data_IF_514576324999
#
_entry.id   IF_514576324999
#
_cell.length_a   1.000
_cell.length_b   1.000
_cell.length_c   1.000
_cell.angle_alpha   90.00
_cell.angle_beta   90.00
_cell.angle_gamma   90.00
#
_symmetry.space_group_name_H-M   'P 1'
#
loop_
_entity.id
_entity.type
_entity.pdbx_description
1 polymer ?
#
# COMPACT_ATOMS: atom_id res chain seq x y z
N UNK A 1 6.03 13.54 -20.03
CA UNK A 1 5.19 12.91 -20.06
C UNK A 1 4.75 12.32 -18.47
N UNK A 2 5.68 12.33 -17.32
CA UNK A 2 5.59 12.07 -15.98
C UNK A 2 4.94 13.20 -15.24
N UNK A 3 4.24 14.58 -15.82
CA UNK A 3 3.86 15.87 -14.94
C UNK A 3 2.34 15.48 -15.19
N UNK A 4 1.70 15.03 -16.01
CA UNK A 4 0.42 15.04 -16.25
C UNK A 4 -0.41 14.00 -16.12
N UNK A 5 -1.05 13.32 -14.99
CA UNK A 5 -1.80 12.09 -14.51
C UNK A 5 -3.13 11.77 -16.17
N UNK A 6 -3.88 12.81 -16.44
CA UNK A 6 -4.56 12.43 -17.23
C UNK A 6 -4.24 12.28 -18.79
N UNK A 7 -3.29 12.77 -19.08
CA UNK A 7 -2.97 12.34 -20.42
C UNK A 7 -1.52 11.06 -19.91
N UNK A 8 -1.76 10.77 -19.01
CA UNK A 8 -0.73 8.99 -18.66
C UNK A 8 -1.19 8.09 -19.38
N UNK A 9 -0.30 7.14 -19.57
CA UNK A 9 -0.69 5.58 -19.82
C UNK A 9 -1.23 4.94 -18.48
N UNK A 10 -0.91 5.45 -17.71
CA UNK A 10 -1.80 4.73 -16.55
C UNK A 10 -3.35 5.05 -16.52
N UNK A 11 -3.43 6.25 -16.71
CA UNK A 11 -5.21 7.00 -16.60
C UNK A 11 -5.70 5.94 -17.99
N UNK A 12 -5.08 6.01 -19.26
CA UNK A 12 -6.16 5.90 -20.81
C UNK A 12 -6.09 4.42 -20.27
N UNK A 13 -5.20 3.35 -19.87
CA UNK A 13 -5.08 1.91 -20.01
C UNK A 13 -4.64 0.81 -18.29
N UNK A 14 -5.00 1.24 -17.34
CA UNK A 14 -4.67 0.93 -16.18
C UNK A 14 -5.94 1.04 -15.10
N UNK A 15 -6.91 2.17 -15.44
CA UNK A 15 -7.61 2.31 -14.94
C UNK A 15 -9.19 1.39 -15.16
N UNK A 16 -9.83 0.80 -14.47
CA UNK A 16 -10.44 -0.29 -14.71
C UNK A 16 -11.77 0.49 -13.34
N UNK A 17 -12.95 0.00 -13.88
CA UNK A 17 -13.87 -0.02 -13.46
C UNK A 17 -14.05 -1.56 -12.35
N UNK A 18 -14.72 -1.41 -11.05
CA UNK A 18 -14.86 -2.43 -9.98
C UNK A 18 -15.11 -3.43 -10.91
N UNK A 19 -16.28 -3.59 -11.95
CA UNK A 19 -16.82 -4.15 -12.71
C UNK A 19 -16.05 -5.13 -13.51
N UNK A 20 -15.44 -4.25 -14.51
CA UNK A 20 -14.84 -4.66 -15.46
C UNK A 20 -13.49 -5.59 -14.69
N UNK A 21 -12.94 -5.21 -13.47
CA UNK A 21 -12.02 -5.65 -12.97
C UNK A 21 -11.99 -6.89 -12.52
N UNK A 22 -13.48 -7.30 -11.51
CA UNK A 22 -14.16 -8.62 -11.57
C UNK A 22 -14.33 -9.41 -12.59
N UNK A 23 -14.90 -8.93 -13.35
CA UNK A 23 -14.96 -9.54 -14.82
C UNK A 23 -13.85 -10.22 -15.40
N UNK A 24 -12.61 -9.11 -15.47
CA UNK A 24 -11.33 -9.43 -16.23
C UNK A 24 -11.07 -11.35 -15.16
N UNK A 25 -10.99 -10.95 -13.73
CA UNK A 25 -10.14 -12.07 -12.72
C UNK A 25 -11.55 -13.25 -13.09
N UNK A 26 -13.09 -13.06 -13.42
CA UNK A 26 -13.59 -14.33 -13.65
C UNK A 26 -12.71 -14.64 -14.93
N UNK A 27 -12.64 -14.01 -16.03
CA UNK A 27 -12.40 -14.64 -17.08
C UNK A 27 -11.21 -15.75 -16.92
N UNK A 28 -10.18 -14.94 -16.66
CA UNK A 28 -8.96 -16.11 -15.94
C UNK A 28 -9.03 -17.01 -15.18
N UNK A 29 -9.91 -16.89 -14.07
CA UNK A 29 -10.52 -17.91 -13.61
C UNK A 29 -11.05 -19.13 -13.83
N UNK A 30 -11.89 -18.75 -15.16
CA UNK A 30 -12.75 -19.83 -16.22
C UNK A 30 -11.75 -20.27 -16.87
N UNK A 31 -10.47 -19.48 -17.72
CA UNK A 31 -9.84 -19.98 -18.60
C UNK A 31 -9.35 -21.02 -17.71
N UNK A 32 -8.72 -20.85 -16.90
CA UNK A 32 -7.57 -21.83 -15.83
C UNK A 32 -8.67 -22.70 -14.92
N UNK A 33 -9.54 -22.87 -15.00
CA UNK A 33 -10.76 -23.73 -14.34
C UNK A 33 -10.19 -25.30 -13.78
N UNK A 34 -9.03 -26.14 -14.55
CA UNK A 34 -8.94 -26.97 -14.24
C UNK A 34 -7.70 -26.84 -12.96
N UNK A 35 -7.00 -25.84 -13.09
CA UNK A 35 -5.65 -25.37 -12.23
C UNK A 35 -6.35 -24.96 -10.67
N UNK A 36 -7.22 -24.36 -10.87
CA UNK A 36 -7.94 -23.24 -10.19
C UNK A 36 -8.95 -24.59 -9.18
N UNK A 37 -9.18 -25.54 -9.54
CA UNK A 37 -9.51 -26.94 -8.42
C UNK A 37 -8.61 -27.76 -8.22
N UNK A 38 -7.73 -27.80 -8.56
CA UNK A 38 -6.33 -28.59 -8.20
C UNK A 38 -5.71 -27.72 -6.92
N UNK A 39 -5.73 -26.71 -6.95
CA UNK A 39 -5.32 -25.40 -6.43
C UNK A 39 -5.67 -24.79 -5.66
N UNK A 40 -6.33 -24.53 -4.95
CA UNK A 40 -7.22 -23.49 -4.49
C UNK A 40 -6.38 -22.58 -3.60
N UNK A 41 -6.54 -21.19 -4.26
CA UNK A 41 -6.04 -20.19 -3.36
C UNK A 41 -6.62 -19.33 -2.05
N UNK A 42 -6.17 -19.27 -1.25
CA UNK A 42 -6.59 -17.92 -0.58
C UNK A 42 -7.07 -17.11 -1.55
N UNK A 43 -8.36 -15.98 -1.10
CA UNK A 43 -8.86 -14.35 -1.40
C UNK A 43 -7.40 -14.18 -1.51
N UNK A 44 -7.92 -12.80 -3.19
CA UNK A 44 -6.72 -12.44 -3.35
C UNK A 44 -5.85 -10.79 -2.56
N UNK A 45 -7.05 -10.53 -1.73
CA UNK A 45 -6.62 -9.72 -0.67
C UNK A 45 -5.85 -10.24 0.23
N UNK A 46 -5.43 -11.36 0.36
CA UNK A 46 -4.97 -12.00 1.77
C UNK A 46 -3.54 -12.36 0.57
N UNK A 47 -3.38 -12.72 -0.65
CA UNK A 47 -2.42 -13.02 -1.83
C UNK A 47 -1.64 -11.63 -1.07
N UNK A 48 -2.40 -10.52 -1.36
CA UNK A 48 -1.63 -8.89 -1.91
C UNK A 48 -1.06 -8.79 -1.01
N UNK A 49 -1.74 -8.98 0.75
CA UNK A 49 -0.92 -9.01 1.95
C UNK A 49 0.62 -9.86 1.75
N UNK A 50 0.63 -10.81 1.26
CA UNK A 50 1.60 -12.11 1.38
C UNK A 50 2.87 -11.40 0.56
N UNK A 51 2.25 -11.22 -0.90
CA UNK A 51 3.13 -10.38 -1.37
C UNK A 51 4.03 -9.33 -1.08
N UNK A 52 2.77 -8.28 -0.96
CA UNK A 52 3.48 -6.75 -0.12
C UNK A 52 4.36 -7.28 1.18
N UNK A 53 4.19 -8.74 1.88
CA UNK A 53 5.25 -8.48 2.92
C UNK A 53 6.21 -9.61 2.53
N UNK A 54 6.43 -10.07 1.51
CA UNK A 54 7.70 -10.35 0.41
C UNK A 54 8.93 -9.73 0.02
N UNK A 55 7.65 -8.68 -0.59
CA UNK A 55 8.46 -7.49 -1.07
C UNK A 55 9.27 -6.88 -0.29
N UNK A 56 8.64 -6.48 0.63
CA UNK A 56 9.39 -5.01 1.97
C UNK A 56 10.43 -6.30 2.51
N UNK A 57 9.95 -7.20 2.96
CA UNK A 57 11.18 -8.03 3.43
C UNK A 57 12.71 -8.29 2.27
N UNK A 58 12.81 -8.46 1.20
CA UNK A 58 13.27 -8.71 0.44
C UNK A 58 14.01 -6.75 -0.09
N UNK A 59 13.39 -5.72 -0.04
CA UNK A 59 13.57 -4.05 0.03
C UNK A 59 14.40 -3.96 1.16
N UNK A 60 13.98 -4.50 2.61
CA UNK A 60 14.52 -4.31 3.65
C UNK A 60 16.07 -4.65 3.92
N UNK A 61 16.20 -5.86 3.07
CA UNK A 61 17.33 -6.71 3.07
C UNK A 61 18.40 -6.41 2.19
N UNK A 62 18.26 -5.66 1.11
CA UNK A 62 19.01 -5.28 0.18
C UNK A 62 20.37 -4.38 0.78
N UNK A 63 21.46 -4.33 0.29
CA UNK A 63 22.22 -4.10 0.92
C UNK A 63 22.36 -1.98 1.20
N UNK A 64 21.74 -1.75 0.06
CA UNK A 64 21.11 -0.25 0.05
C UNK A 64 19.55 -0.26 0.36
N UNK A 65 18.98 0.37 1.29
CA UNK A 65 17.58 0.28 1.78
C UNK A 65 16.84 1.19 0.35
N UNK A 66 15.54 0.91 -0.31
CA UNK A 66 14.89 0.99 -1.82
C UNK A 66 14.31 1.64 -1.02
N UNK A 67 14.03 2.97 -1.89
CA UNK A 67 13.23 3.84 -1.87
C UNK A 67 11.62 3.52 -2.04
N UNK A 68 10.71 4.06 -1.06
CA UNK A 68 9.47 3.59 -0.83
C UNK A 68 8.70 3.96 -2.25
N UNK A 69 9.42 4.69 -2.74
CA UNK A 69 8.44 5.09 -4.16
C UNK A 69 8.77 3.61 -5.17
N UNK A 70 10.00 2.57 -5.34
CA UNK A 70 10.28 1.93 -5.79
C UNK A 70 9.39 0.64 -5.57
N UNK A 71 9.44 0.79 -4.18
CA UNK A 71 8.37 -0.65 -3.69
C UNK A 71 6.71 -0.69 -4.03
N UNK A 72 6.57 0.50 -3.75
CA UNK A 72 5.38 0.88 -4.13
C UNK A 72 5.05 0.65 -6.01
N UNK A 73 5.65 0.99 -6.94
CA UNK A 73 5.86 0.68 -8.07
C UNK A 73 6.00 -0.30 -8.00
N UNK A 74 6.53 -1.45 -7.83
CA UNK A 74 6.83 -2.60 -7.53
C UNK A 74 5.52 -3.25 -7.33
N UNK A 75 5.20 -3.21 -6.23
CA UNK A 75 3.55 -3.96 -5.96
C UNK A 75 2.32 -3.60 -6.93
N UNK A 76 2.48 -2.01 -7.35
CA UNK A 76 1.81 -1.85 -8.49
C UNK A 76 2.01 -2.75 -10.03
N UNK A 77 3.23 -2.81 -10.13
CA UNK A 77 3.35 -4.51 -11.23
C UNK A 77 2.93 -5.31 -11.08
N UNK A 78 3.40 -5.48 -9.62
CA UNK A 78 2.51 -6.97 -9.54
C UNK A 78 1.06 -7.75 -9.48
N UNK A 79 0.30 -6.31 -9.41
CA UNK A 79 -1.37 -6.23 -9.49
C UNK A 79 -1.48 -6.10 -10.85
N UNK A 80 -0.66 -5.59 -11.69
CA UNK A 80 -1.25 -4.71 -13.38
C UNK A 80 -1.07 -6.63 -13.92
N UNK A 81 0.50 -7.30 -13.44
CA UNK A 81 0.94 -8.47 -14.08
C UNK A 81 -0.57 -9.60 -13.97
N UNK A 82 -0.33 -9.67 -12.45
CA UNK A 82 -1.62 -10.82 -12.35
C UNK A 82 -3.10 -10.40 -12.39
N UNK A 83 -3.06 -9.37 -12.70
CA UNK A 83 -4.90 -9.11 -13.86
C UNK A 83 -4.87 -9.68 -14.90
N UNK A 84 -3.63 -10.09 -15.44
CA UNK A 84 -3.61 -10.81 -16.56
C UNK A 84 -2.88 -12.05 -17.01
N UNK A 85 -2.76 -12.34 -15.97
CA UNK A 85 -1.39 -13.66 -15.68
C UNK A 85 -2.60 -14.26 -14.64
N UNK A 86 -2.91 -15.52 -14.59
CA UNK A 86 -3.08 -16.30 -13.63
C UNK A 86 -1.87 -17.10 -12.25
N UNK A 87 -1.87 -16.52 -11.29
CA UNK A 87 -0.70 -16.51 -10.18
C UNK A 87 -0.27 -17.65 -10.71
N UNK A 88 -0.63 -18.85 -10.69
CA UNK A 88 -0.43 -20.42 -10.58
C UNK A 88 0.22 -20.75 -11.67
N UNK A 89 0.69 -20.16 -12.71
CA UNK A 89 1.01 -20.60 -14.10
C UNK A 89 2.67 -19.80 -13.79
N UNK A 90 2.73 -19.25 -12.88
CA UNK A 90 4.51 -18.61 -12.60
C UNK A 90 4.97 -19.31 -11.34
N UNK A 91 5.98 -18.79 -11.08
CA UNK A 91 6.73 -18.76 -9.74
C UNK A 91 6.61 -17.32 -9.56
N UNK A 92 5.63 -17.56 -8.21
CA UNK A 92 5.76 -15.84 -7.96
C UNK A 92 6.71 -15.66 -7.13
N UNK A 93 7.85 -16.20 -6.69
CA UNK A 93 8.99 -15.68 -5.69
C UNK A 93 9.88 -14.68 -6.49
N UNK A 94 10.15 -15.39 -8.57
CA UNK A 94 10.92 -14.85 -9.61
C UNK A 94 10.28 -13.70 -9.63
N UNK A 95 8.54 -13.27 -9.68
CA UNK A 95 7.92 -12.31 -10.25
C UNK A 95 7.85 -11.26 -9.28
N UNK A 96 7.88 -11.75 -8.02
CA UNK A 96 7.92 -10.67 -7.14
C UNK A 96 9.45 -10.01 -6.88
N UNK A 97 10.91 -10.51 -7.50
CA UNK A 97 12.13 -10.35 -7.75
C UNK A 97 12.30 -9.46 -8.66
N UNK A 98 11.75 -10.02 -9.70
CA UNK A 98 11.83 -9.35 -10.85
C UNK A 98 11.01 -8.12 -11.23
N UNK A 99 10.16 -7.58 -10.32
CA UNK A 99 9.07 -6.69 -10.27
C UNK A 99 10.06 -5.68 -9.55
N UNK A 100 10.27 -6.00 -8.47
CA UNK A 100 11.18 -5.09 -7.67
C UNK A 100 12.57 -4.30 -8.61
N UNK A 101 13.26 -5.39 -9.17
CA UNK A 101 14.51 -5.02 -9.70
C UNK A 101 14.12 -4.26 -10.84
N UNK A 102 13.04 -4.45 -11.70
CA UNK A 102 12.38 -3.45 -12.69
C UNK A 102 12.21 -1.97 -12.07
N UNK A 103 11.23 -2.35 -10.94
CA UNK A 103 10.92 -0.83 -10.38
C UNK A 103 12.15 -0.12 -10.00
N UNK A 104 12.82 -0.65 -9.43
CA UNK A 104 14.01 0.31 -9.27
C UNK A 104 15.05 0.48 -10.62
N UNK A 105 14.93 -0.25 -11.73
CA UNK A 105 15.72 0.35 -12.95
C UNK A 105 14.77 1.76 -13.38
N UNK A 106 13.54 2.05 -13.27
CA UNK A 106 12.49 2.37 -13.64
C UNK A 106 12.41 4.07 -12.61
N UNK A 107 12.68 3.61 -11.16
CA UNK A 107 12.55 4.90 -10.55
C UNK A 107 14.10 5.22 -10.14
N UNK A 108 14.85 5.07 -11.13
CA UNK A 108 16.46 5.83 -11.06
C UNK A 108 17.30 5.40 -10.07
N UNK A 109 16.63 4.21 -9.36
CA UNK A 109 17.62 3.56 -7.74
C UNK A 109 17.82 2.09 -8.69
N UNK A 110 18.82 1.81 -9.52
CA UNK A 110 19.18 0.39 -10.23
C UNK A 110 19.96 0.04 -9.22
N UNK A 111 19.88 -1.29 -8.96
CA UNK A 111 21.03 -2.47 -8.57
C UNK A 111 21.49 -3.45 -9.34
N UNK A 112 22.66 -3.94 -9.30
CA UNK A 112 23.03 -5.04 -10.13
C UNK A 112 21.99 -6.15 -10.29
N UNK A 113 21.31 -6.90 -10.85
CA UNK A 113 20.32 -8.28 -10.47
C UNK A 113 21.34 -8.93 -10.26
N UNK A 114 22.61 -9.23 -10.15
CA UNK A 114 23.16 -10.66 -8.74
C UNK A 114 22.50 -10.21 -7.51
N UNK A 115 22.31 -8.84 -7.31
CA UNK A 115 22.39 -8.52 -5.81
C UNK A 115 20.56 -9.21 -5.49
N UNK A 116 20.44 -8.98 -6.34
CA UNK A 116 18.24 -9.32 -6.50
C UNK A 116 18.58 -10.64 -5.98
N UNK A 117 19.25 -11.71 -6.89
CA UNK A 117 19.16 -12.89 -6.89
C UNK A 117 19.69 -13.64 -5.43
N UNK A 118 21.05 -13.23 -5.13
CA UNK A 118 21.14 -13.24 -4.32
C UNK A 118 20.63 -13.24 -2.56
N UNK A 119 19.78 -12.35 -2.68
CA UNK A 119 19.36 -11.72 -1.59
C UNK A 119 18.19 -12.72 -1.71
N UNK A 120 17.26 -12.73 -2.82
CA UNK A 120 15.99 -13.57 -3.02
C UNK A 120 15.99 -15.49 -2.55
N UNK A 121 17.51 -15.30 -2.80
CA UNK A 121 17.76 -16.92 -2.58
C UNK A 121 18.11 -16.94 -1.28
N UNK A 122 18.80 -16.20 -0.11
CA UNK A 122 19.23 -15.77 0.99
C UNK A 122 17.80 -16.07 1.85
N UNK A 123 16.32 -15.11 1.45
CA UNK A 123 15.44 -15.11 1.88
C UNK A 123 14.60 -16.67 1.69
N UNK A 124 14.79 -16.99 0.41
CA UNK A 124 13.67 -18.09 -0.44
C UNK A 124 14.16 -19.00 -1.05
N UNK A 125 15.64 -19.91 0.10
CA UNK A 125 16.54 -21.16 -1.04
C UNK A 125 15.58 -22.15 -1.40
N UNK A 126 14.56 -22.58 -1.04
CA UNK A 126 13.64 -23.45 -1.65
C UNK A 126 12.85 -23.24 -3.11
N UNK A 127 13.08 -21.89 -3.36
CA UNK A 127 11.79 -21.56 -4.43
C UNK A 127 13.11 -20.63 -5.74
N UNK A 128 14.52 -20.37 -4.99
CA UNK A 128 14.97 -19.69 -6.13
C UNK A 128 16.30 -20.02 -6.02
N UNK A 129 16.84 -20.75 -7.21
CA UNK A 129 18.17 -21.11 -6.90
C UNK A 129 19.57 -20.26 -7.79
N UNK A 130 20.64 -21.04 -7.45
CA UNK A 130 21.60 -19.41 -8.06
C UNK A 130 21.74 -19.75 -9.22
N UNK A 131 21.19 -20.78 -10.61
CA UNK A 131 20.98 -20.33 -11.75
C UNK A 131 19.94 -19.66 -12.10
N UNK A 132 19.05 -18.91 -11.65
CA UNK A 132 17.91 -17.95 -11.88
C UNK A 132 18.40 -16.71 -12.52
N UNK A 133 19.44 -16.34 -12.77
CA UNK A 133 19.80 -14.66 -13.36
C UNK A 133 19.16 -14.98 -14.40
N UNK A 134 19.16 -15.97 -15.36
CA UNK A 134 18.33 -15.88 -16.48
C UNK A 134 17.37 -16.06 -16.80
N UNK A 135 16.17 -16.53 -15.61
CA UNK A 135 15.15 -16.67 -15.68
C UNK A 135 14.29 -15.06 -14.92
N UNK A 136 15.60 -14.83 -14.23
CA UNK A 136 14.84 -13.22 -13.72
C UNK A 136 15.02 -12.15 -15.29
N UNK A 137 15.70 -12.29 -15.53
CA UNK A 137 15.82 -11.45 -17.41
C UNK A 137 14.64 -12.04 -17.50
N UNK A 138 14.42 -13.45 -18.52
CA UNK A 138 13.55 -13.48 -18.98
C UNK A 138 11.64 -13.37 -18.55
N UNK A 139 11.91 -13.19 -16.88
CA UNK A 139 10.60 -12.62 -16.79
C UNK A 139 10.71 -11.40 -16.80
N UNK A 140 11.29 -10.59 -16.97
CA UNK A 140 11.62 -8.83 -16.37
C UNK A 140 10.94 -8.57 -18.21
N UNK A 141 11.90 -9.17 -19.19
CA UNK A 141 10.98 -9.62 -20.79
C UNK A 141 9.56 -9.93 -20.66
N UNK A 142 9.26 -10.90 -19.78
CA UNK A 142 8.00 -11.16 -19.95
C UNK A 142 6.68 -10.10 -19.36
N UNK A 143 7.32 -9.77 -18.13
CA UNK A 143 6.68 -8.78 -17.25
C UNK A 143 6.23 -7.14 -18.22
N UNK A 144 7.35 -6.72 -18.43
CA UNK A 144 7.46 -5.72 -19.77
C UNK A 144 6.45 -5.96 -20.72
N UNK A 145 6.36 -6.92 -21.40
CA UNK A 145 5.26 -7.09 -22.57
C UNK A 145 4.34 -7.40 -21.89
N UNK A 146 3.78 -8.13 -20.73
CA UNK A 146 2.69 -8.29 -20.59
C UNK A 146 1.66 -6.84 -20.15
N UNK A 147 2.90 -6.00 -19.71
CA UNK A 147 2.04 -4.78 -19.36
C UNK A 147 2.26 -3.44 -20.10
N UNK A 148 2.47 -4.09 -21.43
CA UNK A 148 2.59 -3.41 -23.06
C UNK A 148 3.59 -2.30 -22.58
N UNK A 149 4.73 -2.41 -21.99
CA UNK A 149 5.90 -1.26 -21.63
C UNK A 149 4.92 -0.01 -21.02
N UNK A 150 4.12 -0.13 -20.30
CA UNK A 150 3.64 0.86 -19.83
C UNK A 150 4.24 0.89 -17.93
N UNK A 151 5.20 1.42 -17.76
CA UNK A 151 5.78 1.22 -16.94
C UNK A 151 5.66 2.68 -15.97
N UNK A 152 5.76 3.68 -16.30
CA UNK A 152 5.13 4.80 -15.27
C UNK A 152 4.06 4.70 -14.74
N UNK A 153 4.50 4.85 -12.96
CA UNK A 153 3.68 4.79 -12.11
C UNK A 153 3.34 6.02 -11.62
N UNK A 154 2.31 7.23 -11.32
CA UNK A 154 2.08 7.97 -10.53
C UNK A 154 1.64 7.97 -8.97
N UNK A 155 2.11 7.57 -8.17
CA UNK A 155 1.92 8.20 -6.65
C UNK A 155 1.43 9.32 -6.05
N UNK A 156 0.23 8.60 -4.88
CA UNK A 156 -0.28 9.58 -4.18
C UNK A 156 0.28 10.33 -3.59
N UNK A 157 1.92 9.67 -2.94
CA UNK A 157 2.81 10.51 -1.91
C UNK A 157 2.70 12.00 -2.28
N UNK A 158 3.15 12.77 -3.67
CA UNK A 158 3.36 14.11 -4.34
C UNK A 158 2.21 14.93 -3.57
N UNK A 159 1.17 14.07 -4.29
CA UNK A 159 -0.74 15.03 -3.72
C UNK A 159 -0.60 15.31 -2.01
N UNK A 160 0.22 14.36 -1.32
CA UNK A 160 -0.38 14.04 0.20
C UNK A 160 0.62 15.58 0.67
N UNK A 161 2.31 15.98 -0.18
CA UNK A 161 3.11 16.82 0.41
C UNK A 161 2.39 18.11 -0.21
N UNK A 162 1.61 18.06 -1.77
CA UNK A 162 1.23 19.26 -2.36
C UNK A 162 0.12 19.77 -1.30
N UNK A 163 -0.54 19.02 -0.89
CA UNK A 163 -2.07 19.41 0.00
C UNK A 163 -1.69 19.80 1.76
N UNK A 164 -0.46 19.25 2.37
CA UNK A 164 0.11 19.88 3.55
C UNK A 164 0.03 21.00 3.58
N UNK A 165 0.13 21.97 2.67
CA UNK A 165 0.67 23.44 3.38
C UNK A 165 -1.04 24.18 2.84
N UNK A 166 -2.07 23.91 1.57
CA UNK A 166 -3.22 23.94 1.62
C UNK A 166 -4.42 23.93 3.77
N UNK A 167 -4.10 22.94 3.62
CA UNK A 167 -4.93 21.72 4.70
C UNK A 167 -4.38 22.08 6.19
N UNK A 168 -3.22 22.61 6.16
CA UNK A 168 -2.37 23.32 8.13
C UNK A 168 -2.31 21.94 8.29
N UNK A 169 -1.71 20.63 7.67
CA UNK A 169 -1.72 19.49 8.19
C UNK A 169 -0.30 19.71 9.48
N UNK A 170 -0.53 18.65 10.34
CA UNK A 170 0.83 18.84 11.21
C UNK A 170 1.66 17.74 10.92
N UNK A 171 2.96 17.56 11.00
CA UNK A 171 3.99 16.33 10.39
C UNK A 171 3.25 14.60 11.11
N UNK A 172 2.84 15.09 12.34
CA UNK A 172 1.95 13.88 12.62
C UNK A 172 0.96 13.35 11.76
N UNK A 173 -0.22 14.18 10.98
CA UNK A 173 -0.78 14.19 10.37
C UNK A 173 -0.34 13.66 9.29
N UNK A 174 0.64 13.99 8.57
CA UNK A 174 1.15 13.35 7.09
C UNK A 174 1.89 12.34 6.89
N UNK A 175 2.19 11.99 7.97
CA UNK A 175 3.35 10.55 8.70
C UNK A 175 2.48 9.55 8.88
N UNK A 176 0.97 10.13 9.78
CA UNK A 176 -0.39 9.03 9.67
C UNK A 176 -0.47 8.79 8.37
N UNK A 177 -1.11 9.76 7.26
CA UNK A 177 -1.71 9.77 6.10
C UNK A 177 -0.66 8.82 5.10
N UNK A 178 0.58 9.34 5.53
CA UNK A 178 1.47 8.57 4.82
C UNK A 178 1.78 7.13 5.17
N UNK A 179 1.56 6.42 5.67
CA UNK A 179 0.85 5.01 6.80
C UNK A 179 0.17 4.82 5.85
N UNK A 180 -1.28 5.13 5.83
CA UNK A 180 -2.46 5.10 4.75
C UNK A 180 -1.89 4.64 3.90
N UNK A 181 -1.47 5.41 3.14
CA UNK A 181 -0.80 5.54 1.69
C UNK A 181 -0.53 3.99 1.29
N UNK A 182 0.69 4.02 2.32
CA UNK A 182 1.01 2.84 2.21
C UNK A 182 0.63 1.82 2.25
N UNK A 183 -0.54 1.54 3.08
CA UNK A 183 -1.52 0.39 3.07
C UNK A 183 -2.53 0.15 1.89
N UNK A 184 -2.71 1.48 1.40
CA UNK A 184 -3.61 0.80 0.34
C UNK A 184 -3.13 0.34 -0.91
N UNK A 185 -1.69 0.27 -1.44
CA UNK A 185 -1.36 -0.49 -2.09
C UNK A 185 -1.18 -1.84 -1.54
N UNK A 186 -2.00 -2.53 -0.45
CA UNK A 186 -2.46 -3.66 -0.03
C UNK A 186 -3.79 -4.22 -1.05
N UNK A 187 -4.53 -2.98 -1.49
CA UNK A 187 -5.73 -3.07 -1.63
C UNK A 187 -6.03 -3.10 -3.02
N UNK A 188 -6.88 -3.12 -4.33
CA UNK A 188 -6.87 -3.02 -5.53
C UNK A 188 -7.15 -1.58 -6.19
N UNK A 189 -7.43 -0.24 -5.20
CA UNK A 189 -7.49 1.09 -5.25
C UNK A 189 -6.12 1.86 -6.12
N UNK A 190 -5.24 1.23 -6.36
CA UNK A 190 -4.08 2.02 -7.18
C UNK A 190 -4.72 1.43 -8.79
N UNK A 191 -5.09 0.87 -9.25
CA UNK A 191 -5.92 0.71 -10.34
C UNK A 191 -7.36 0.98 -10.57
N UNK A 192 -8.15 1.45 -9.55
CA UNK A 192 -9.51 1.69 -9.75
C UNK A 192 -9.49 3.22 -9.55
N UNK A 193 -8.67 4.01 -8.54
CA UNK A 193 -9.39 5.61 -8.72
C UNK A 193 -7.42 5.94 -8.77
N UNK A 194 -7.78 7.65 -9.15
CA UNK A 194 -6.32 8.43 -9.46
C UNK A 194 -5.70 8.30 -8.18
N UNK A 195 -4.34 8.74 -7.98
CA UNK A 195 -3.71 9.10 -6.59
C UNK A 195 -4.03 10.35 -6.24
N UNK A 196 -4.55 11.32 -6.53
CA UNK A 196 -4.89 12.54 -6.22
C UNK A 196 -5.87 11.85 -4.57
N UNK A 197 -7.15 11.32 -5.58
CA UNK A 197 -8.75 11.09 -4.82
C UNK A 197 -7.66 9.53 -3.88
N UNK A 198 -7.11 8.72 -3.97
CA UNK A 198 -6.56 8.43 -2.61
C UNK A 198 -5.51 9.24 -1.93
N UNK A 199 -4.70 9.91 -2.15
CA UNK A 199 -4.62 10.79 -1.04
C UNK A 199 -5.31 11.71 -0.33
N UNK A 200 -6.25 11.67 -0.60
CA UNK A 200 -7.18 13.26 -0.13
C UNK A 200 -7.92 11.89 0.67
N UNK A 201 -8.38 10.57 0.57
CA UNK A 201 -8.88 9.72 1.37
C UNK A 201 -8.01 9.48 2.41
N UNK A 202 -6.62 9.19 2.63
CA UNK A 202 -5.93 9.07 3.75
C UNK A 202 -6.26 10.32 4.21
N UNK A 203 -6.15 11.48 3.80
CA UNK A 203 -5.39 12.26 4.97
C UNK A 203 -6.90 12.69 5.42
N UNK A 204 -8.09 12.69 4.55
CA UNK A 204 -9.36 12.19 5.49
C UNK A 204 -9.13 11.10 7.01
N UNK A 205 -8.63 10.00 6.64
CA UNK A 205 -8.86 8.85 7.81
C UNK A 205 -8.09 8.84 8.44
N UNK A 206 -6.67 9.72 8.53
CA UNK A 206 -5.54 9.79 9.23
C UNK A 206 -5.88 11.06 10.18
N UNK A 207 -7.22 11.87 9.57
CA UNK A 207 -7.95 13.21 10.42
C UNK A 207 -8.68 12.70 11.84
N UNK A 208 -9.18 11.46 10.85
CA UNK A 208 -10.61 11.05 11.82
C UNK A 208 -10.25 9.71 12.85
N UNK A 209 -9.29 8.85 12.41
CA UNK A 209 -8.87 8.10 13.27
C UNK A 209 -8.14 7.97 14.27
N UNK A 210 -7.29 9.51 14.46
CA UNK A 210 -6.72 10.31 15.41
C UNK A 210 -7.15 10.73 16.32
N UNK A 211 -7.67 9.43 17.38
CA UNK A 211 -7.91 10.10 18.74
C UNK A 211 -7.15 11.41 19.00
N UNK A 212 -7.82 12.70 19.77
CA UNK A 212 -7.24 13.03 20.59
C UNK A 212 -7.03 12.88 21.63
N UNK A 213 -5.41 12.66 21.38
CA UNK A 213 -4.72 11.91 22.69
C UNK A 213 -5.30 13.20 23.99
N UNK A 214 -5.41 12.96 24.41
CA UNK A 214 -5.64 13.20 25.77
C UNK A 214 -4.01 13.09 26.49
N UNK A 215 -3.68 13.87 26.92
CA UNK A 215 -2.01 13.85 27.46
C UNK A 215 -1.95 12.78 28.31
N UNK A 216 -1.36 12.03 28.28
CA UNK A 216 -0.70 11.04 28.83
C UNK A 216 0.17 11.51 29.85
N UNK A 217 -0.17 12.35 30.82
CA UNK A 217 0.85 12.79 32.13
C UNK A 217 1.24 11.38 32.78
N UNK A 218 2.66 10.87 32.09
CA UNK A 218 3.12 10.51 32.83
C UNK A 218 3.12 10.28 34.33
N UNK A 219 2.55 10.04 36.00
CA UNK A 219 2.84 10.19 37.18
C UNK A 219 3.95 10.26 37.42
N UNK A 220 5.40 10.73 37.34
CA UNK A 220 6.97 11.02 38.21
C UNK A 220 6.47 10.62 39.33
N UNK A 221 6.91 9.13 39.46
CA UNK A 221 7.06 9.13 41.27
C UNK A 221 7.43 9.65 42.15
N UNK A 222 7.27 9.73 43.10
CA UNK A 222 7.24 10.73 44.83
C UNK A 222 8.55 11.07 44.74
N UNK A 223 8.42 12.06 45.72
CA UNK A 223 9.16 12.43 46.35
C UNK A 223 8.48 13.77 47.38
N UNK A 224 8.21 13.10 48.30
CA UNK A 224 7.61 14.19 49.46
C UNK A 224 8.40 15.45 49.92
N UNK A 225 7.89 16.66 49.51
CA UNK A 225 8.54 18.08 50.71
C UNK A 225 7.63 18.81 50.86
N UNK A 226 6.86 18.79 52.10
CA UNK A 226 5.99 19.78 52.24
C UNK A 226 6.82 21.19 52.58
N UNK A 227 5.75 22.22 52.29
CA UNK A 227 5.69 23.49 53.28
C UNK A 227 5.06 24.75 52.23
N UNK A 228 4.10 25.24 52.59
CA UNK A 228 3.26 26.18 53.39
C UNK A 228 3.83 27.30 51.99
N UNK A 229 2.12 27.96 51.72
CA UNK A 229 1.75 29.16 52.48
C UNK A 229 0.16 29.27 51.12
N UNK A 230 -1.08 29.43 52.59
CA UNK A 230 -2.26 30.06 52.09
C UNK A 230 -2.39 31.42 50.90
N UNK A 231 -3.06 31.76 50.58
CA UNK A 231 -3.91 32.76 49.54
C UNK A 231 -5.15 32.44 49.26
N UNK A 232 -6.15 33.13 49.33
CA UNK A 232 -7.62 33.15 49.72
C UNK A 232 -7.98 33.64 47.70
N UNK A 233 -9.44 32.41 47.45
CA UNK A 233 -10.04 32.89 46.63
C UNK A 233 -10.66 34.55 45.96
N UNK A 234 -10.94 33.89 44.06
CA UNK A 234 -12.52 33.67 43.83
C UNK A 234 -11.94 34.14 42.66
N UNK A 235 -12.39 33.47 41.65
CA UNK A 235 -13.65 33.78 41.30
C UNK A 235 -14.44 32.37 40.02
N UNK A 236 -15.62 31.82 40.55
CA UNK A 236 -16.23 30.63 39.68
C UNK A 236 -16.97 31.41 38.64
N UNK A 237 -16.78 31.54 37.24
CA UNK A 237 -18.02 31.81 36.39
C UNK A 237 -18.14 30.54 35.16
N UNK A 238 -19.34 29.64 35.06
CA UNK A 238 -19.44 29.20 34.14
C UNK A 238 -18.55 28.25 33.23
N UNK A 239 -18.85 26.79 32.84
CA UNK A 239 -18.31 25.84 31.67
C UNK A 239 -19.61 25.80 31.16
N UNK A 240 -19.09 26.70 30.11
CA UNK A 240 -20.32 27.31 28.62
C UNK A 240 -19.57 25.75 27.86
N UNK A 241 -20.40 24.86 27.47
CA UNK A 241 -19.64 23.25 26.25
C UNK A 241 -19.93 24.11 25.24
N UNK A 242 -18.69 24.68 24.79
CA UNK A 242 -18.33 24.57 23.18
C UNK A 242 -16.98 24.93 22.76
N UNK A 243 -16.23 23.51 23.32
CA UNK A 243 -14.94 23.41 22.78
C UNK A 243 -14.47 22.69 21.70
N UNK A 244 -14.72 22.91 20.61
CA UNK A 244 -14.86 22.08 19.32
C UNK A 244 -13.02 21.65 19.51
N UNK A 245 -12.61 20.19 19.81
CA UNK A 245 -11.06 20.00 19.67
C UNK A 245 -10.56 20.96 18.32
N UNK A 246 -9.18 21.33 18.30
CA UNK A 246 -8.20 21.37 17.35
C UNK A 246 -8.20 20.41 15.98
N UNK A 247 -8.74 19.31 16.46
CA UNK A 247 -8.48 18.13 15.74
C UNK A 247 -10.08 18.15 15.19
N UNK A 248 -11.18 18.62 15.64
CA UNK A 248 -12.73 18.15 15.42
C UNK A 248 -12.13 19.67 14.03
N UNK A 249 -11.82 20.90 14.54
CA UNK A 249 -11.83 22.23 13.47
C UNK A 249 -11.13 21.75 12.33
N UNK A 250 -9.79 20.94 12.01
CA UNK A 250 -9.16 20.46 11.30
C UNK A 250 -10.34 19.91 10.01
N UNK A 251 -10.82 18.62 10.78
CA UNK A 251 -11.78 17.80 10.24
C UNK A 251 -12.51 18.68 9.12
N UNK A 252 -13.15 19.32 10.06
CA UNK A 252 -14.34 20.83 9.53
C UNK A 252 -13.80 21.22 8.50
N UNK A 253 -12.61 21.87 8.59
CA UNK A 253 -11.75 22.62 7.53
C UNK A 253 -11.18 21.32 6.29
N UNK A 254 -11.41 20.23 6.14
CA UNK A 254 -11.16 19.43 5.14
C UNK A 254 -12.34 19.05 4.25
N UNK A 255 -13.25 19.09 5.15
CA UNK A 255 -14.96 18.84 4.45
C UNK A 255 -15.00 20.48 4.05
N UNK A 256 -15.40 21.30 4.31
CA UNK A 256 -15.32 23.47 3.76
C UNK A 256 -14.21 22.60 2.45
N UNK A 257 -13.00 22.43 2.63
CA UNK A 257 -12.17 22.17 1.32
C UNK A 257 -13.12 21.39 0.74
N UNK A 258 -13.15 20.15 1.05
CA UNK A 258 -13.79 19.26 -0.39
C UNK A 258 -14.85 19.65 -0.81
N UNK A 259 -16.10 20.30 0.44
CA UNK A 259 -17.43 21.03 -0.90
C UNK A 259 -16.75 22.09 -1.73
N UNK A 260 -15.75 23.05 -1.31
CA UNK A 260 -15.19 24.05 -2.38
C UNK A 260 -14.22 23.60 -3.85
N UNK A 261 -13.71 22.17 -3.19
CA UNK A 261 -12.99 21.31 -4.14
C UNK A 261 -13.92 20.58 -5.11
N UNK A 262 -13.75 20.47 -6.66
CA UNK A 262 -14.59 19.85 -7.59
C UNK A 262 -13.97 18.33 -7.53
N UNK A 263 -13.73 17.61 -6.28
CA UNK A 263 -13.21 16.66 -6.58
C UNK A 263 -14.63 15.31 -5.83
N UNK A 264 -14.36 14.40 -6.79
CA UNK A 264 -15.48 13.38 -6.29
C UNK A 264 -15.72 12.46 -4.97
N UNK A 265 -16.76 13.12 -4.53
CA UNK A 265 -16.57 12.91 -2.76
C UNK A 265 -17.15 11.21 -2.32
N UNK A 266 -18.13 11.00 -4.16
CA UNK A 266 -18.33 9.22 -3.87
C UNK A 266 -16.83 8.69 -3.84
N UNK A 267 -16.20 8.48 -4.80
CA UNK A 267 -14.90 8.29 -4.79
C UNK A 267 -13.71 8.33 -3.56
N UNK A 268 -13.87 9.27 -2.62
CA UNK A 268 -13.22 9.41 -1.84
C UNK A 268 -13.70 8.35 -0.68
N UNK A 269 -15.13 8.37 -0.45
CA UNK A 269 -15.77 7.10 0.32
C UNK A 269 -15.71 6.07 -0.18
N UNK A 270 -15.62 5.91 -1.42
CA UNK A 270 -15.50 4.46 -1.41
C UNK A 270 -13.78 3.99 -1.20
N UNK A 271 -13.23 5.00 -1.60
CA UNK A 271 -12.03 4.47 -1.11
C UNK A 271 -11.39 4.37 0.17
N UNK A 272 -12.54 4.97 1.08
CA UNK A 272 -12.51 5.09 2.61
C UNK A 272 -12.75 3.47 3.41
N UNK A 273 -13.73 3.40 2.57
CA UNK A 273 -14.43 2.17 3.00
C UNK A 273 -13.27 0.76 2.87
N UNK A 274 -12.87 1.04 1.63
CA UNK A 274 -11.99 -0.30 1.06
C UNK A 274 -10.65 -0.20 2.28
N UNK A 275 -9.80 0.73 2.69
CA UNK A 275 -8.95 1.04 3.39
C UNK A 275 -9.76 0.26 4.97
N UNK A 276 -10.63 1.20 5.42
CA UNK A 276 -11.75 0.16 6.54
C UNK A 276 -11.70 -1.13 6.75
N UNK A 277 -12.35 -1.81 5.85
CA UNK A 277 -12.49 -3.08 5.23
C UNK A 277 -10.81 -3.76 4.82
N UNK A 278 -9.99 -3.49 4.90
CA UNK A 278 -8.78 -3.81 4.51
C UNK A 278 -8.02 -4.05 6.32
N UNK A 279 -8.42 -2.86 6.91
CA UNK A 279 -7.93 -3.10 8.53
C UNK A 279 -8.39 -4.41 9.27
N UNK A 280 -9.80 -4.15 9.04
CA UNK A 280 -10.71 -5.89 9.58
C UNK A 280 -9.93 -6.96 9.05
N UNK A 281 -9.67 -6.99 7.71
CA UNK A 281 -9.06 -8.63 6.80
C UNK A 281 -7.73 -8.62 7.51
N UNK A 282 -7.24 -7.59 8.05
CA UNK A 282 -5.76 -7.89 8.65
C UNK A 282 -5.67 -8.07 9.51
N UNK A 283 -6.57 -8.57 10.61
CA UNK A 283 -6.88 -8.72 11.73
C UNK A 283 -6.88 -10.38 11.99
N UNK A 284 -7.66 -11.17 11.14
CA UNK A 284 -7.70 -12.05 10.35
C UNK A 284 -6.77 -12.94 9.50
N UNK A 285 -5.53 -12.10 8.80
CA UNK A 285 -4.82 -12.39 8.26
C UNK A 285 -3.85 -13.39 8.72
N UNK A 286 -3.52 -14.93 8.06
CA UNK A 286 -2.91 -15.49 8.49
C UNK A 286 -1.70 -15.93 7.30
N UNK A 287 -0.61 -15.38 7.55
CA UNK A 287 0.90 -15.50 6.69
C UNK A 287 1.25 -17.38 5.92
N UNK A 288 1.07 -18.51 7.62
CA UNK A 288 0.91 -19.19 6.97
C UNK A 288 0.19 -20.09 5.87
N UNK A 289 -1.15 -19.83 5.74
CA UNK A 289 -2.25 -20.17 5.00
C UNK A 289 -1.51 -19.82 3.07
N UNK A 290 -1.46 -18.58 2.99
CA UNK A 290 -0.87 -18.12 1.95
C UNK A 290 0.44 -18.66 1.30
N UNK A 291 1.22 -18.92 2.58
CA UNK A 291 2.59 -19.60 2.32
C UNK A 291 2.88 -20.85 1.68
N UNK A 292 1.68 -21.70 2.18
CA UNK A 292 1.53 -23.35 1.91
C UNK A 292 0.59 -23.16 0.73
N UNK A 293 -0.44 -22.70 0.18
CA UNK A 293 -1.17 -22.48 -0.62
C UNK A 293 -0.15 -22.95 -1.99
N UNK A 294 0.89 -21.62 -1.70
CA UNK A 294 2.08 -21.05 -2.79
C UNK A 294 2.89 -22.30 -3.14
N UNK A 295 3.16 -22.59 -1.91
CA UNK A 295 4.29 -23.81 -1.99
C UNK A 295 3.43 -24.93 -2.53
N UNK A 296 2.70 -25.61 -2.34
CA UNK A 296 1.84 -26.33 -3.19
C UNK A 296 2.16 -26.10 -4.36
N UNK A 297 1.57 -25.49 -5.17
CA UNK A 297 1.62 -25.46 -6.27
C UNK A 297 2.31 -25.26 -6.85
N UNK A 298 3.83 -24.30 -6.45
CA UNK A 298 4.74 -24.11 -7.15
C UNK A 298 5.49 -25.53 -7.06
N UNK A 299 5.31 -26.23 -5.88
CA UNK A 299 6.48 -27.54 -6.18
C UNK A 299 5.84 -28.63 -7.13
N UNK A 300 4.38 -28.94 -6.89
CA UNK A 300 3.39 -29.37 -7.96
C UNK A 300 4.04 -29.17 -9.30
N UNK A 301 3.95 -28.28 -9.84
CA UNK A 301 4.00 -27.74 -11.47
C UNK A 301 5.71 -27.65 -11.76
N UNK A 302 6.43 -28.38 -10.67
CA UNK A 302 7.99 -28.18 -10.91
C UNK A 302 9.05 -27.14 -11.01
N UNK A 303 7.89 -25.65 -11.06
CA UNK A 303 8.39 -24.43 -10.71
C UNK A 303 9.33 -23.63 -10.21
N UNK A 304 9.59 -24.87 -9.05
CA UNK A 304 10.74 -24.19 -8.04
C UNK A 304 12.87 -24.85 -8.67
N UNK A 305 12.37 -25.41 -9.70
CA UNK A 305 13.45 -25.98 -10.84
C UNK A 305 13.92 -25.15 -12.03
#
# INVERSE_FOLDING_TARGET
>A
MAANYWASTQYLHWQYSRETLAQMRQKLKDEEKHLNQLFPLPDMRYLSCFFSKLLARLGKNMPVPIRQQALATAQVYLRRFYSKVEIRKTNPYIVITTALYLACKLEECAHHIKNFVNESRALWPSFITASEIAKVGECEFYLISEMSSQMIVHHPYRTLLDLQTPLNLSQDDVSMAWSVINDHYLTDLPLLYPPHVIAIAAIFLALTLRQPSTNAQQPQTATANMYSQASLRKDASDPTITGTTTQQKKSQHLVNWLSESNVNIKAVMECCQEIISLYDLLETYQESVCKEAISRFTRAQGLDK
#
